data_IF_615484771070
#
_entry.id   IF_615484771070
#
_cell.length_a   1.000
_cell.length_b   1.000
_cell.length_c   1.000
_cell.angle_alpha   90.00
_cell.angle_beta   90.00
_cell.angle_gamma   90.00
#
_symmetry.space_group_name_H-M   'P 1'
#
loop_
_entity.id
_entity.type
_entity.pdbx_description
1 polymer ?
#
# COMPACT_ATOMS: atom_id res chain seq x y z
N UNK A 1 4.22 -1.08 -16.55
CA UNK A 1 5.29 -1.14 -15.59
C UNK A 1 4.95 -1.69 -14.82
N UNK A 2 5.92 -2.35 -14.07
CA UNK A 2 5.71 -3.79 -12.63
C UNK A 2 5.15 -3.19 -11.71
N UNK A 3 4.48 -3.30 -10.51
CA UNK A 3 4.07 -2.65 -9.67
C UNK A 3 4.86 -2.43 -8.66
N UNK A 4 5.99 -2.93 -8.64
CA UNK A 4 7.97 -2.97 -8.05
C UNK A 4 8.27 -1.31 -8.03
N UNK A 5 8.37 -1.34 -9.24
CA UNK A 5 8.89 -0.14 -9.88
C UNK A 5 7.99 0.90 -9.19
N UNK A 6 6.42 1.24 -8.89
CA UNK A 6 5.93 2.44 -8.78
C UNK A 6 6.11 2.32 -7.25
N UNK A 7 6.36 1.29 -6.44
CA UNK A 7 6.68 1.65 -4.79
C UNK A 7 7.07 2.85 -4.31
N UNK A 8 8.18 3.69 -4.81
CA UNK A 8 8.85 4.68 -4.32
C UNK A 8 7.69 5.84 -4.80
N UNK A 9 6.74 5.94 -6.14
CA UNK A 9 6.11 6.39 -6.50
C UNK A 9 4.86 7.29 -5.68
N UNK A 10 4.38 5.68 -4.89
CA UNK A 10 3.00 5.45 -3.98
C UNK A 10 3.41 5.45 -2.64
N UNK A 11 4.64 5.52 -2.19
CA UNK A 11 4.89 6.22 -1.35
C UNK A 11 5.55 7.43 -1.40
N UNK A 12 5.92 8.24 -1.92
CA UNK A 12 5.88 9.90 -2.57
C UNK A 12 4.64 10.31 -2.42
N UNK A 13 3.60 9.54 -2.71
CA UNK A 13 1.99 10.27 -2.74
C UNK A 13 1.63 10.16 -1.63
N UNK A 14 1.49 8.58 -1.04
CA UNK A 14 1.14 9.18 0.61
C UNK A 14 1.60 9.58 1.58
N UNK A 15 3.30 10.31 1.61
CA UNK A 15 3.79 11.06 1.79
C UNK A 15 2.97 12.62 1.94
N UNK A 16 3.22 12.81 0.80
CA UNK A 16 1.50 13.98 0.12
C UNK A 16 0.64 14.17 0.47
N UNK A 17 -0.05 12.81 0.32
CA UNK A 17 -1.29 12.89 1.47
C UNK A 17 -1.25 12.65 3.15
N UNK A 18 -0.35 13.21 3.70
CA UNK A 18 0.40 13.06 5.25
C UNK A 18 -0.20 11.28 5.56
N UNK A 19 -0.25 10.14 4.74
CA UNK A 19 -0.50 8.79 5.13
C UNK A 19 1.48 8.57 5.36
N UNK A 20 1.60 6.90 6.38
CA UNK A 20 2.66 6.63 6.06
C UNK A 20 2.21 4.90 5.13
N UNK A 21 3.01 4.45 4.57
CA UNK A 21 3.25 3.54 3.63
C UNK A 21 4.32 2.73 4.42
N UNK A 22 4.11 1.49 4.17
CA UNK A 22 5.02 0.17 4.74
C UNK A 22 4.96 -0.80 3.33
N UNK A 23 5.85 -1.13 3.16
CA UNK A 23 6.15 -2.43 2.20
C UNK A 23 7.19 -3.25 2.74
N UNK A 24 7.19 -4.84 3.36
CA UNK A 24 8.03 -5.28 3.63
C UNK A 24 8.04 -6.70 3.32
N UNK A 25 9.08 -7.90 2.83
CA UNK A 25 9.05 -8.78 2.80
C UNK A 25 9.60 -9.67 4.09
N UNK A 26 8.70 -10.79 4.39
CA UNK A 26 9.21 -11.54 5.57
C UNK A 26 9.30 -12.64 5.10
N UNK A 27 11.08 -13.32 5.74
CA UNK A 27 11.74 -14.45 4.78
C UNK A 27 11.42 -15.80 5.71
N UNK A 28 10.15 -15.46 7.06
CA UNK A 28 9.79 -16.52 7.92
C UNK A 28 8.61 -17.27 7.12
N UNK A 29 7.81 -16.24 6.38
CA UNK A 29 6.44 -16.86 5.70
C UNK A 29 6.45 -17.25 4.54
N UNK A 30 6.12 -18.91 4.36
CA UNK A 30 6.19 -19.53 3.04
C UNK A 30 4.95 -19.23 2.10
N UNK A 31 3.39 -18.99 2.71
CA UNK A 31 2.93 -18.23 2.08
C UNK A 31 2.87 -17.31 1.34
N UNK A 32 2.61 -15.82 2.53
CA UNK A 32 2.06 -14.63 2.13
C UNK A 32 3.45 -13.69 2.88
N UNK A 33 4.55 -14.14 2.18
CA UNK A 33 5.50 -13.41 2.74
C UNK A 33 5.69 -11.47 2.53
N UNK A 34 4.78 -11.37 1.94
CA UNK A 34 5.00 -9.51 1.26
C UNK A 34 3.53 -9.25 2.68
N UNK A 35 4.07 -8.32 2.91
CA UNK A 35 3.20 -7.13 3.51
C UNK A 35 2.86 -5.70 3.24
N UNK A 36 1.90 -5.18 2.75
CA UNK A 36 1.89 -3.53 2.92
C UNK A 36 0.79 -3.37 3.65
N UNK A 37 1.17 -1.97 3.87
CA UNK A 37 0.42 -1.15 5.57
C UNK A 37 0.68 0.17 5.11
N UNK A 38 -0.83 0.89 5.64
CA UNK A 38 -0.95 2.12 4.92
C UNK A 38 -1.43 2.45 6.79
N UNK A 39 -1.03 3.49 7.10
CA UNK A 39 -1.36 4.27 8.59
C UNK A 39 -1.29 6.00 8.29
N UNK A 40 -2.27 6.26 8.89
CA UNK A 40 -2.38 7.84 9.15
C UNK A 40 -3.52 8.48 10.02
N UNK A 41 -3.22 9.13 10.45
CA UNK A 41 -4.47 10.61 10.93
C UNK A 41 -5.69 10.25 10.05
N UNK A 42 -5.30 10.66 8.62
CA UNK A 42 -6.35 10.60 7.78
C UNK A 42 -7.14 9.58 7.59
N UNK A 43 -6.73 8.12 8.25
CA UNK A 43 -7.26 6.94 8.51
C UNK A 43 -7.92 6.71 9.54
N UNK A 44 -8.50 7.81 10.16
CA UNK A 44 -9.15 7.83 11.90
C UNK A 44 -8.15 7.09 12.55
N UNK A 45 -7.03 6.32 12.71
CA UNK A 45 -6.29 5.93 13.27
C UNK A 45 -6.50 4.49 12.85
N UNK A 46 -6.80 4.25 11.99
CA UNK A 46 -7.11 2.51 11.45
C UNK A 46 -6.62 2.66 10.47
N UNK A 47 -5.61 0.97 10.09
CA UNK A 47 -4.59 0.88 9.40
C UNK A 47 -5.34 -0.27 7.72
N UNK A 48 -4.91 0.21 7.01
CA UNK A 48 -4.78 -0.95 5.80
C UNK A 48 -3.83 -1.71 5.44
N UNK A 49 -3.98 -3.11 5.53
CA UNK A 49 -2.82 -3.94 5.87
C UNK A 49 -3.53 -5.08 4.50
N UNK A 50 -2.49 -5.20 3.73
CA UNK A 50 -2.79 -6.31 3.12
C UNK A 50 -1.28 -7.47 3.13
N UNK A 51 -1.43 -8.91 3.24
CA UNK A 51 -0.75 -9.53 3.78
C UNK A 51 -0.73 -10.72 1.73
N UNK A 52 0.69 -11.16 1.30
CA UNK A 52 0.15 -11.83 0.53
C UNK A 52 1.17 -12.38 -0.06
N UNK A 53 1.07 -13.49 -1.49
CA UNK A 53 2.31 -14.28 -2.11
C UNK A 53 2.94 -13.56 -2.64
N UNK A 54 2.87 -12.35 -3.46
CA UNK A 54 3.49 -11.50 -4.12
C UNK A 54 3.34 -9.99 -3.72
N UNK A 55 4.10 -9.14 -3.74
CA UNK A 55 4.15 -7.74 -3.83
C UNK A 55 3.09 -7.29 -4.61
N UNK A 56 3.08 -7.48 -5.73
CA UNK A 56 1.66 -6.92 -6.75
C UNK A 56 0.28 -7.01 -6.26
N UNK A 57 -0.18 -8.39 -5.96
CA UNK A 57 -1.64 -8.56 -5.07
C UNK A 57 -1.09 -7.81 -4.16
N UNK A 58 -0.24 -7.39 -3.00
CA UNK A 58 -0.74 -6.42 -1.90
C UNK A 58 -1.16 -5.01 -2.03
N UNK A 59 0.23 -4.65 -3.57
CA UNK A 59 -0.27 -3.26 -3.98
C UNK A 59 -2.09 -3.21 -4.35
N UNK A 60 -1.86 -4.06 -5.70
CA UNK A 60 -2.98 -3.90 -5.84
C UNK A 60 -4.29 -3.92 -4.83
N UNK A 61 -4.39 -5.03 -3.71
CA UNK A 61 -6.04 -4.99 -2.99
C UNK A 61 -5.41 -2.61 -2.43
N UNK A 62 -4.41 -2.56 -1.55
CA UNK A 62 -4.27 -1.23 -1.01
C UNK A 62 -4.71 -0.54 -1.78
N UNK A 63 -4.32 -0.12 -2.87
CA UNK A 63 -4.69 1.25 -3.94
C UNK A 63 -6.39 0.66 -4.03
N UNK A 64 -6.65 -0.16 -3.96
CA UNK A 64 -8.68 -0.58 -4.75
C UNK A 64 -8.89 0.11 -3.12
N UNK A 65 -8.58 -0.23 -1.88
CA UNK A 65 -8.52 0.19 -0.66
C UNK A 65 -8.52 1.76 0.12
N UNK A 66 -7.80 1.95 -0.85
CA UNK A 66 -7.11 3.79 -0.13
C UNK A 66 -7.95 4.10 -1.44
N UNK A 67 -8.56 3.88 -2.89
CA UNK A 67 -9.22 4.27 -3.94
C UNK A 67 -10.57 4.55 -3.29
N UNK A 68 -11.36 3.54 -2.82
CA UNK A 68 -12.69 3.37 -2.06
C UNK A 68 -12.98 4.44 -0.37
N UNK A 69 -11.26 4.73 -0.01
CA UNK A 69 -11.47 5.76 1.08
C UNK A 69 -11.36 7.33 0.43
N UNK A 70 -10.78 7.36 -0.41
CA UNK A 70 -9.78 8.44 -0.98
C UNK A 70 -10.47 8.42 -2.69
N UNK A 71 -11.66 8.33 -3.15
CA UNK A 71 -11.49 8.41 -4.61
C UNK A 71 -11.16 9.22 -5.67
N UNK A 72 -10.78 10.78 -5.05
CA UNK A 72 -10.30 11.53 -5.79
C UNK A 72 -9.40 12.14 -5.95
N UNK A 73 -8.23 11.53 -4.78
CA UNK A 73 -6.90 11.49 -4.17
C UNK A 73 -6.23 10.40 -5.44
N UNK A 74 -6.21 9.58 -5.55
CA UNK A 74 -5.54 8.62 -6.35
C UNK A 74 -5.64 8.30 -7.57
N UNK A 75 -5.29 9.64 -8.22
CA UNK A 75 -4.91 9.23 -9.75
C UNK A 75 -3.04 8.84 -9.91
N UNK A 76 -2.90 8.05 -10.13
CA UNK A 76 -1.78 7.40 -10.49
C UNK A 76 -1.73 7.38 -11.41
N UNK A 77 -0.77 8.20 -12.23
CA UNK A 77 -0.33 8.43 -13.42
C UNK A 77 0.20 7.05 -14.12
#
# INVERSE_FOLDING_TARGET
>A
MSWGECVPELLEHLGEMGLVGLVKIDGEREREPWTVVISGQRLDGVSIRVDGHSLEYCLRHVVTALHERFPDELTLS
#
